data_IF_721312519456
#
_entry.id   IF_721312519456
#
_cell.length_a   1.000
_cell.length_b   1.000
_cell.length_c   1.000
_cell.angle_alpha   90.00
_cell.angle_beta   90.00
_cell.angle_gamma   90.00
#
_symmetry.space_group_name_H-M   'P 1'
#
loop_
_entity.id
_entity.type
_entity.pdbx_description
1 polymer ?
#
# COMPACT_ATOMS: atom_id res chain seq x y z
N UNK A 1 8.10 1.24 12.05
CA UNK A 1 8.70 -0.21 11.31
C UNK A 1 10.07 -0.29 12.20
N UNK A 2 10.51 -1.18 12.57
CA UNK A 2 11.49 -1.52 13.66
C UNK A 2 12.74 -2.41 12.86
N UNK A 3 12.99 -1.84 11.99
CA UNK A 3 13.79 -2.85 11.05
C UNK A 3 14.95 -1.69 10.15
N UNK A 4 16.09 -1.34 10.93
CA UNK A 4 17.11 -1.81 10.37
C UNK A 4 18.06 -1.12 10.58
N UNK A 5 19.26 -1.86 11.45
CA UNK A 5 20.59 -1.34 11.20
C UNK A 5 21.73 -2.01 10.77
N UNK A 6 20.93 -2.96 9.92
CA UNK A 6 21.95 -3.98 9.06
C UNK A 6 21.27 -4.15 7.97
N UNK A 7 20.38 -4.38 7.79
CA UNK A 7 19.81 -4.38 6.00
C UNK A 7 19.92 -3.36 5.21
N UNK A 8 20.21 -2.94 4.01
CA UNK A 8 20.03 -1.63 3.27
C UNK A 8 19.39 -1.84 2.42
N UNK A 9 18.59 -2.35 2.24
CA UNK A 9 17.44 -2.73 1.16
C UNK A 9 16.19 -3.48 1.84
N UNK A 10 15.18 -2.97 1.63
CA UNK A 10 13.93 -3.93 2.52
C UNK A 10 12.57 -3.18 1.25
N UNK A 11 11.98 -4.29 1.16
CA UNK A 11 10.67 -4.16 0.49
C UNK A 11 9.79 -4.32 1.77
N UNK A 12 8.55 -3.71 1.52
CA UNK A 12 7.53 -3.53 2.47
C UNK A 12 5.98 -4.20 2.19
N UNK A 13 5.98 -5.30 2.79
CA UNK A 13 4.49 -6.15 2.48
C UNK A 13 3.64 -5.88 3.52
N UNK A 14 3.69 -6.11 4.93
CA UNK A 14 2.94 -6.36 6.03
C UNK A 14 1.88 -5.85 5.95
N UNK A 15 1.41 -4.95 5.37
CA UNK A 15 0.40 -3.81 5.72
C UNK A 15 -0.47 -4.09 4.42
N UNK A 16 -0.18 -4.78 3.14
CA UNK A 16 -0.29 -4.99 1.86
C UNK A 16 -1.17 -6.16 1.50
N UNK A 17 -1.74 -6.97 2.87
CA UNK A 17 -2.53 -8.20 2.57
C UNK A 17 -3.78 -8.21 1.88
N UNK A 18 -4.21 -8.74 0.75
CA UNK A 18 -5.00 -8.17 -0.28
C UNK A 18 -6.19 -9.76 0.53
N UNK A 19 -5.50 -10.42 0.90
CA UNK A 19 -6.17 -11.71 1.16
C UNK A 19 -7.21 -11.19 2.42
N UNK A 20 -6.65 -10.18 3.52
CA UNK A 20 -7.85 -10.00 4.11
C UNK A 20 -8.77 -9.19 3.87
N UNK A 21 -9.94 -9.98 4.01
CA UNK A 21 -11.49 -9.22 3.25
C UNK A 21 -11.60 -8.04 4.04
N UNK A 22 -11.39 -7.89 5.34
CA UNK A 22 -12.10 -6.70 6.23
C UNK A 22 -11.43 -5.29 6.15
N UNK A 23 -10.37 -5.61 5.39
CA UNK A 23 -9.39 -4.67 4.71
C UNK A 23 -9.87 -3.67 3.69
N UNK A 24 -10.08 -2.55 3.65
CA UNK A 24 -10.15 -1.69 2.45
C UNK A 24 -9.57 -1.12 1.46
N UNK A 25 -9.64 -0.85 0.45
CA UNK A 25 -8.64 0.09 -0.02
C UNK A 25 -8.02 1.48 0.63
N UNK A 26 -9.00 2.07 1.09
CA UNK A 26 -8.67 3.58 2.10
C UNK A 26 -7.63 2.99 3.32
N UNK A 27 -7.68 1.96 3.99
CA UNK A 27 -6.51 1.06 4.85
C UNK A 27 -4.98 1.29 4.36
N UNK A 28 -5.13 1.06 2.98
CA UNK A 28 -3.85 0.87 2.04
C UNK A 28 -3.12 2.09 2.04
N UNK A 29 -4.26 3.26 1.39
CA UNK A 29 -3.71 4.62 1.32
C UNK A 29 -3.02 5.31 2.46
N UNK A 30 -3.76 4.64 3.56
CA UNK A 30 -3.21 5.29 4.85
C UNK A 30 -1.92 4.98 5.82
N UNK A 31 -1.71 3.83 4.74
CA UNK A 31 0.03 3.21 5.13
C UNK A 31 0.86 4.37 5.22
N UNK A 32 1.43 4.79 6.47
CA UNK A 32 2.75 5.78 6.53
C UNK A 32 3.95 4.84 6.04
N UNK A 33 3.97 5.32 4.85
CA UNK A 33 5.58 4.99 3.89
C UNK A 33 6.15 6.23 4.55
N UNK A 34 6.55 6.91 5.85
CA UNK A 34 7.33 7.88 6.41
C UNK A 34 8.22 7.60 5.81
N UNK A 35 9.18 8.85 4.71
CA UNK A 35 10.04 8.80 4.18
C UNK A 35 11.27 7.73 4.93
N UNK A 36 11.51 7.17 4.53
CA UNK A 36 12.74 6.51 4.61
C UNK A 36 13.85 7.25 4.68
N UNK A 37 14.19 7.54 6.27
CA UNK A 37 15.49 8.48 7.19
C UNK A 37 16.54 7.92 6.31
N UNK A 38 17.03 6.68 6.25
CA UNK A 38 17.85 5.92 6.11
C UNK A 38 18.24 5.06 4.27
N UNK A 39 17.08 5.75 3.69
CA UNK A 39 17.43 5.57 1.87
C UNK A 39 16.92 3.70 2.03
N UNK A 40 17.03 2.63 2.84
CA UNK A 40 16.60 1.44 2.97
C UNK A 40 15.37 1.00 2.38
N UNK A 41 14.26 2.01 2.17
CA UNK A 41 13.10 1.31 1.52
C UNK A 41 13.20 1.31 0.47
N UNK A 42 13.02 0.51 -0.29
CA UNK A 42 13.10 0.31 -1.67
C UNK A 42 11.76 0.57 -2.60
N UNK A 43 10.85 0.21 -1.81
CA UNK A 43 9.16 -0.03 -2.32
C UNK A 43 8.62 -0.94 -1.78
N UNK A 44 7.42 -1.66 -1.92
CA UNK A 44 6.74 -2.65 -1.29
C UNK A 44 5.39 -3.75 -1.89
N UNK A 45 4.89 -4.40 -1.94
CA UNK A 45 4.37 -4.99 -2.49
C UNK A 45 2.86 -5.83 -2.21
N UNK A 46 1.94 -5.14 -3.11
CA UNK A 46 0.66 -5.94 -2.46
C UNK A 46 0.59 -7.82 -2.90
N UNK A 47 0.09 -7.79 -1.47
CA UNK A 47 0.23 -9.93 -1.35
C UNK A 47 -1.20 -10.32 -1.42
N UNK A 48 -1.57 -10.96 -2.34
CA UNK A 48 -2.77 -11.88 -2.73
C UNK A 48 -2.43 -13.35 -2.81
N UNK A 49 -2.96 -14.13 -1.05
CA UNK A 49 -2.47 -15.63 -0.90
C UNK A 49 -3.49 -16.12 -1.59
N UNK A 50 -3.62 -17.33 -1.77
CA UNK A 50 -4.19 -18.17 -3.05
C UNK A 50 -5.21 -19.20 -1.93
N UNK A 51 -5.07 -18.83 -0.37
CA UNK A 51 -5.55 -20.07 0.66
C UNK A 51 -7.46 -20.18 0.48
N UNK A 52 -7.71 -18.66 -0.43
CA UNK A 52 -9.06 -18.60 -0.65
C UNK A 52 -9.72 -17.79 -1.80
N UNK A 53 -8.52 -17.86 -2.58
CA UNK A 53 -8.51 -17.60 -4.21
C UNK A 53 -8.36 -18.47 -5.52
N UNK A 54 -9.37 -17.99 -6.26
CA UNK A 54 -9.32 -19.09 -7.41
C UNK A 54 -9.82 -17.92 -8.43
N UNK A 55 -9.67 -18.45 -9.69
CA UNK A 55 -9.55 -17.49 -11.30
C UNK A 55 -11.25 -17.03 -11.52
N UNK A 56 -11.73 -17.39 -10.69
CA UNK A 56 -13.31 -16.77 -10.33
C UNK A 56 -13.71 -15.71 -9.84
N UNK A 57 -12.80 -15.52 -8.70
CA UNK A 57 -12.45 -14.62 -7.35
C UNK A 57 -11.47 -13.41 -7.41
N UNK A 58 -10.50 -13.96 -8.43
CA UNK A 58 -9.33 -13.49 -8.03
C UNK A 58 -9.13 -11.68 -8.97
N UNK A 59 -9.21 -11.40 -9.92
CA UNK A 59 -9.60 -10.17 -10.37
C UNK A 59 -10.38 -9.15 -9.65
N UNK A 60 -11.55 -9.20 -9.34
CA UNK A 60 -12.46 -8.56 -8.42
C UNK A 60 -12.01 -8.06 -7.12
N UNK A 61 -11.13 -9.23 -6.74
CA UNK A 61 -10.73 -9.11 -5.14
C UNK A 61 -9.58 -8.51 -5.22
N UNK A 62 -8.79 -8.63 -6.15
CA UNK A 62 -7.38 -7.69 -6.51
C UNK A 62 -7.48 -6.05 -6.83
N UNK A 63 -8.47 -5.94 -8.05
CA UNK A 63 -8.78 -4.77 -8.42
C UNK A 63 -10.34 -4.19 -8.31
N UNK A 64 -10.16 -3.11 -7.48
CA UNK A 64 -9.15 -2.17 -7.01
C UNK A 64 -8.43 -1.90 -6.13
N UNK A 65 -8.40 -3.04 -5.29
CA UNK A 65 -7.11 -2.55 -3.81
C UNK A 65 -6.15 -2.34 -3.74
N UNK A 66 -5.43 -3.28 -5.02
CA UNK A 66 -3.89 -3.25 -5.75
C UNK A 66 -3.68 -1.64 -6.04
N UNK A 67 -4.27 -1.52 -6.74
CA UNK A 67 -4.32 -0.30 -7.32
C UNK A 67 -4.06 1.35 -6.25
N UNK A 68 -4.62 0.86 -5.58
CA UNK A 68 -4.60 2.09 -3.57
C UNK A 68 -3.27 1.56 -3.45
N UNK A 69 -2.65 0.36 -3.51
CA UNK A 69 -1.06 0.06 -3.30
C UNK A 69 -0.19 0.79 -4.41
N UNK A 70 -0.82 0.26 -5.55
CA UNK A 70 0.63 1.34 -6.48
C UNK A 70 0.44 2.48 -6.89
N UNK A 71 -0.51 3.56 -6.39
CA UNK A 71 -0.69 4.79 -6.38
C UNK A 71 0.10 5.14 -4.92
N UNK A 72 -0.01 4.52 -3.96
CA UNK A 72 0.33 4.95 -3.29
C UNK A 72 2.78 4.34 -3.04
N UNK A 73 2.89 3.49 -3.83
CA UNK A 73 4.05 3.68 -4.08
C UNK A 73 4.62 4.44 -5.26
N UNK A 74 4.31 4.80 -5.83
CA UNK A 74 4.08 5.28 -6.74
C UNK A 74 4.33 6.98 -6.46
N UNK A 75 3.35 7.16 -5.81
CA UNK A 75 3.06 8.72 -5.35
C UNK A 75 3.57 8.83 -3.83
N UNK A 76 4.94 7.76 -3.77
CA UNK A 76 5.93 8.35 -2.20
C UNK A 76 6.01 9.81 -2.06
N UNK A 77 6.62 10.41 -2.99
CA UNK A 77 6.65 11.63 -2.49
C UNK A 77 5.83 12.67 -3.33
N UNK A 78 5.02 13.33 -2.51
CA UNK A 78 3.63 14.27 -2.00
C UNK A 78 3.98 15.48 -2.94
N UNK A 79 5.38 15.95 -3.76
CA UNK A 79 5.62 16.68 -4.71
C UNK A 79 4.81 16.20 -6.10
N UNK A 80 4.76 14.74 -6.97
CA UNK A 80 4.69 14.49 -7.55
C UNK A 80 3.32 14.35 -7.85
N UNK A 81 2.40 13.90 -6.95
CA UNK A 81 1.18 13.85 -6.40
C UNK A 81 0.68 14.50 -5.79
N UNK A 82 -0.12 15.61 -6.28
CA UNK A 82 -0.76 16.47 -4.91
C UNK A 82 -2.34 15.57 -4.52
N UNK A 83 -2.56 14.48 -5.00
CA UNK A 83 -4.18 14.23 -4.75
C UNK A 83 -4.20 13.35 -3.51
N UNK A 84 -3.26 13.54 -3.10
CA UNK A 84 -3.38 12.83 -1.40
C UNK A 84 -4.72 13.54 -0.54
N UNK A 85 -4.86 14.69 -0.85
CA UNK A 85 -6.37 15.60 -0.28
C UNK A 85 -7.52 15.55 -0.90
N UNK A 86 -7.04 15.27 -2.34
CA UNK A 86 -8.81 15.82 -2.90
C UNK A 86 -10.05 14.50 -2.50
N UNK A 87 -9.96 13.54 -2.10
CA UNK A 87 -10.98 12.84 -1.59
C UNK A 87 -10.99 12.58 -0.48
N UNK A 88 -9.83 12.70 0.93
CA UNK A 88 -9.83 13.10 2.20
C UNK A 88 -10.71 14.17 2.59
N UNK A 89 -10.54 15.39 1.85
CA UNK A 89 -11.16 16.80 2.17
C UNK A 89 -12.50 16.73 2.19
N UNK A 90 -13.03 15.84 0.81
CA UNK A 90 -14.95 15.59 1.48
C UNK A 90 -15.35 14.77 2.04
N UNK A 91 -15.07 14.52 3.27
CA UNK A 91 -15.68 13.30 4.66
C UNK A 91 -15.47 14.24 5.60
N UNK A 92 -15.50 15.39 5.58
CA UNK A 92 -15.18 16.91 6.56
C UNK A 92 -16.44 17.63 6.21
N UNK A 93 -17.63 17.97 5.35
CA UNK A 93 -18.62 18.65 5.43
C UNK A 93 -19.66 17.67 5.64
#
# INVERSE_FOLDING_TARGET
MAASRKFKNLLYSSAFYLDQLNDDWAKFYDVPLTRDKDGILKGGEACMWGESVDDSVFMPRVWPRAAAVAERLWCADERICPFKHAWAVNRLA
#
